data_IF_617706151480
#
_entry.id   IF_617706151480
#
_cell.length_a   1.000
_cell.length_b   1.000
_cell.length_c   1.000
_cell.angle_alpha   90.00
_cell.angle_beta   90.00
_cell.angle_gamma   90.00
#
_symmetry.space_group_name_H-M   'P 1'
#
loop_
_entity.id
_entity.type
_entity.pdbx_description
1 polymer ?
#
# COMPACT_ATOMS: atom_id res chain seq x y z
N UNK A 1 1.19 -10.02 27.96
CA UNK A 1 2.07 -9.73 26.75
C UNK A 1 3.59 -9.10 26.61
N UNK A 2 4.48 -9.76 26.59
CA UNK A 2 5.98 -9.30 26.97
C UNK A 2 6.37 -8.07 26.60
N UNK A 3 6.76 -7.12 27.31
CA UNK A 3 7.82 -5.59 26.85
C UNK A 3 8.32 -5.91 25.59
N UNK A 4 9.41 -6.56 25.42
CA UNK A 4 10.16 -7.21 24.30
C UNK A 4 9.70 -7.31 23.10
N UNK A 5 8.25 -7.76 22.95
CA UNK A 5 7.57 -8.17 21.67
C UNK A 5 6.53 -6.93 21.33
N UNK A 6 6.44 -6.25 22.43
CA UNK A 6 5.71 -5.16 22.35
C UNK A 6 6.72 -4.20 21.91
N UNK A 7 8.11 -4.03 21.74
CA UNK A 7 9.47 -2.95 21.59
C UNK A 7 9.45 -3.63 19.80
N UNK A 8 9.65 -4.98 19.64
CA UNK A 8 9.91 -5.78 18.62
C UNK A 8 8.48 -5.10 17.23
N UNK A 9 7.53 -5.26 18.11
CA UNK A 9 5.87 -5.07 17.41
C UNK A 9 5.86 -3.20 16.67
N UNK A 10 6.15 -2.48 18.00
CA UNK A 10 6.50 -1.07 17.64
C UNK A 10 7.00 -1.06 17.00
N UNK A 11 8.53 -1.73 16.95
CA UNK A 11 9.49 -1.32 15.71
C UNK A 11 8.94 -1.97 14.25
N UNK A 12 7.96 -2.44 14.06
CA UNK A 12 7.58 -3.01 12.74
C UNK A 12 6.31 -1.86 12.69
N UNK A 13 6.32 -0.72 12.86
CA UNK A 13 5.60 0.40 12.37
C UNK A 13 6.07 0.89 11.67
N UNK A 14 6.50 0.28 10.21
CA UNK A 14 6.89 0.89 8.70
C UNK A 14 6.17 2.98 9.13
N UNK A 15 7.44 3.59 9.72
CA UNK A 15 7.54 4.54 9.23
C UNK A 15 8.00 5.41 7.96
N UNK A 16 7.12 5.80 7.28
CA UNK A 16 7.55 6.37 5.52
C UNK A 16 6.55 7.18 5.69
N UNK A 17 7.64 8.92 5.07
CA UNK A 17 6.99 9.89 4.54
C UNK A 17 6.46 9.83 3.42
N UNK A 18 5.02 9.95 3.50
CA UNK A 18 4.51 10.13 2.35
C UNK A 18 4.73 10.75 1.06
N UNK A 19 4.55 11.23 -0.10
CA UNK A 19 4.77 11.89 -1.33
C UNK A 19 3.81 11.49 -2.20
N UNK A 20 3.28 12.32 -2.55
CA UNK A 20 2.04 12.53 -3.69
C UNK A 20 3.33 11.67 -4.63
N UNK A 21 2.09 11.34 -5.88
CA UNK A 21 2.39 10.45 -6.81
C UNK A 21 2.60 12.21 -7.69
N UNK A 22 2.86 12.84 -8.47
CA UNK A 22 2.96 14.17 -8.64
C UNK A 22 4.04 14.81 -8.60
N UNK A 23 4.43 14.77 -7.00
CA UNK A 23 5.86 14.86 -6.66
C UNK A 23 6.67 14.04 -6.77
N UNK A 24 6.71 12.68 -6.91
CA UNK A 24 7.63 11.51 -7.45
C UNK A 24 7.84 11.62 -8.36
N UNK A 25 7.07 11.65 -9.45
CA UNK A 25 6.72 11.82 -11.34
C UNK A 25 7.68 12.91 -11.60
N UNK A 26 8.25 14.13 -10.79
CA UNK A 26 9.05 15.49 -11.03
C UNK A 26 10.11 15.06 -10.69
N UNK A 27 10.29 14.04 -9.92
CA UNK A 27 12.13 13.34 -8.83
C UNK A 27 12.38 13.28 -10.75
N UNK A 28 13.83 13.37 -10.56
CA UNK A 28 14.84 12.27 -11.57
C UNK A 28 15.28 11.30 -10.98
N UNK A 29 15.44 11.00 -9.58
CA UNK A 29 15.38 9.43 -8.77
C UNK A 29 14.79 9.43 -7.88
N UNK A 30 12.98 8.85 -8.54
CA UNK A 30 11.87 8.89 -7.58
C UNK A 30 12.72 8.26 -6.10
N UNK A 31 12.22 8.57 -4.97
CA UNK A 31 12.15 7.96 -3.74
C UNK A 31 11.45 8.42 -2.21
N UNK A 32 11.35 7.07 -1.89
CA UNK A 32 10.61 7.30 -0.30
C UNK A 32 11.64 7.02 0.69
N UNK A 33 11.23 7.86 1.45
CA UNK A 33 12.21 7.51 3.16
C UNK A 33 10.84 6.57 4.03
N UNK A 34 11.85 5.19 4.18
CA UNK A 34 11.15 4.17 5.10
C UNK A 34 11.89 4.07 6.28
N UNK A 35 11.43 3.69 7.53
CA UNK A 35 12.35 3.80 8.85
C UNK A 35 14.10 4.32 8.54
N UNK A 36 13.70 5.61 7.98
CA UNK A 36 14.61 6.36 7.97
C UNK A 36 15.90 6.38 6.98
N UNK A 37 15.64 4.80 5.98
CA UNK A 37 16.03 4.96 4.60
C UNK A 37 15.72 5.09 3.31
N UNK A 38 16.53 5.41 2.00
CA UNK A 38 15.63 5.87 1.13
C UNK A 38 15.61 4.47 0.18
N UNK A 39 14.33 4.22 -0.06
CA UNK A 39 14.13 3.30 -0.56
C UNK A 39 13.29 3.96 -2.31
N UNK A 40 14.44 3.69 -3.52
CA UNK A 40 13.91 4.26 -4.50
C UNK A 40 13.00 3.42 -5.11
N UNK A 41 11.89 4.53 -6.00
CA UNK A 41 10.51 4.06 -6.25
C UNK A 41 10.92 3.88 -8.35
N UNK A 42 10.04 2.67 -8.56
CA UNK A 42 10.25 2.50 -9.91
C UNK A 42 9.71 3.66 -10.73
N UNK A 43 10.09 4.67 -11.91
CA UNK A 43 9.29 5.15 -12.38
C UNK A 43 7.67 4.57 -13.33
N UNK A 44 8.20 3.63 -13.90
CA UNK A 44 7.06 2.86 -14.65
C UNK A 44 5.95 2.56 -13.88
N UNK A 45 5.88 2.25 -12.41
CA UNK A 45 5.00 1.87 -11.20
C UNK A 45 4.49 3.48 -10.82
N UNK A 46 4.89 4.39 -11.15
CA UNK A 46 4.52 5.83 -10.80
C UNK A 46 3.75 6.03 -11.93
N UNK A 47 4.38 5.90 -13.62
CA UNK A 47 3.27 5.89 -14.64
C UNK A 47 1.90 5.15 -14.96
N UNK A 48 2.36 4.17 -14.68
CA UNK A 48 1.16 2.96 -14.54
C UNK A 48 0.22 3.68 -13.60
N UNK A 49 0.60 4.20 -12.17
CA UNK A 49 -0.21 4.75 -11.33
C UNK A 49 -1.01 6.05 -11.66
N UNK A 50 -0.84 6.63 -12.49
CA UNK A 50 -0.89 7.43 -13.11
C UNK A 50 -2.39 7.99 -14.50
N UNK A 51 -1.17 6.30 -14.79
CA UNK A 51 -2.75 6.11 -15.85
C UNK A 51 -4.35 6.09 -15.98
N UNK A 52 -4.52 5.50 -14.11
CA UNK A 52 -5.45 4.89 -13.86
C UNK A 52 -6.17 5.55 -12.81
N UNK A 53 -5.50 6.19 -11.81
CA UNK A 53 -6.20 7.43 -10.51
C UNK A 53 -5.26 8.55 -10.45
N UNK A 54 -5.67 9.59 -9.52
CA UNK A 54 -5.62 10.40 -9.41
C UNK A 54 -3.95 10.82 -9.22
N UNK A 55 -3.60 12.23 -9.32
CA UNK A 55 -1.98 12.26 -9.39
C UNK A 55 -1.66 12.86 -7.84
N UNK A 56 -3.10 13.08 -7.23
CA UNK A 56 -2.85 13.53 -5.51
C UNK A 56 -2.61 12.64 -4.67
N UNK A 57 -2.69 11.37 -5.12
CA UNK A 57 -2.69 9.70 -4.03
C UNK A 57 -1.13 9.87 -3.66
N UNK A 58 -1.23 9.91 -2.25
CA UNK A 58 -0.16 9.40 -1.64
C UNK A 58 0.95 7.90 -1.70
N UNK A 59 1.69 8.16 -1.99
CA UNK A 59 2.80 6.82 -1.88
C UNK A 59 3.47 6.27 -0.51
N UNK A 60 3.59 5.17 -0.14
CA UNK A 60 3.05 4.06 -1.07
C UNK A 60 2.11 3.89 -0.35
N UNK A 61 1.11 2.78 -1.49
CA UNK A 61 -0.17 2.00 -1.54
C UNK A 61 -0.13 1.29 -0.12
N UNK A 62 -1.03 1.28 1.25
CA UNK A 62 -0.87 0.49 2.04
C UNK A 62 -1.74 -0.82 2.02
N UNK A 63 -0.68 -1.86 2.27
CA UNK A 63 -1.47 -3.07 2.33
C UNK A 63 -1.21 -3.75 3.51
N UNK A 64 -2.56 -3.80 4.70
CA UNK A 64 -2.60 -3.37 5.60
C UNK A 64 -3.06 -5.28 5.95
N UNK A 65 -2.10 -5.66 7.29
CA UNK A 65 -2.49 -6.73 7.99
C UNK A 65 -3.08 -6.30 8.85
N UNK A 66 -4.41 -6.96 9.71
CA UNK A 66 -5.15 -6.88 10.96
C UNK A 66 -5.17 -8.29 11.25
N UNK A 67 -4.61 -8.78 12.69
CA UNK A 67 -4.78 -10.00 12.75
C UNK A 67 -6.02 -10.13 13.68
N UNK A 68 -7.26 -9.34 13.63
CA UNK A 68 -8.63 -9.58 13.57
C UNK A 68 -8.88 -10.36 12.93
N UNK A 69 -8.47 -10.38 11.43
CA UNK A 69 -9.31 -11.16 10.20
C UNK A 69 -8.70 -12.43 10.14
N UNK A 70 -8.92 -13.45 9.77
CA UNK A 70 -8.63 -14.86 9.14
C UNK A 70 -7.08 -14.57 8.40
N UNK A 71 -6.15 -16.21 8.71
CA UNK A 71 -4.93 -15.89 8.69
C UNK A 71 -4.69 -15.44 6.74
N UNK A 72 -4.51 -14.03 6.91
CA UNK A 72 -3.69 -13.47 5.86
C UNK A 72 -4.06 -12.57 5.06
N UNK A 73 -5.73 -12.28 5.37
CA UNK A 73 -6.48 -11.27 4.83
C UNK A 73 -5.69 -9.66 4.89
N UNK A 74 -5.27 -8.72 3.87
CA UNK A 74 -4.76 -7.88 3.41
C UNK A 74 -5.99 -6.64 3.29
N UNK A 75 -6.14 -5.95 3.90
CA UNK A 75 -6.83 -4.73 3.73
C UNK A 75 -6.57 -3.25 3.39
N UNK A 76 -6.99 -2.78 1.96
CA UNK A 76 -7.17 -1.71 1.26
C UNK A 76 -7.64 -0.60 1.76
N UNK A 77 -6.80 0.65 2.05
CA UNK A 77 -8.26 1.58 2.03
C UNK A 77 -8.26 3.11 1.32
N UNK A 78 -8.90 2.96 0.73
CA UNK A 78 -9.31 4.29 0.18
C UNK A 78 -9.93 4.62 -1.52
N UNK A 79 -10.53 5.38 -2.06
CA UNK A 79 -11.13 4.71 -3.16
C UNK A 79 -10.20 4.47 -4.18
N UNK A 80 -9.32 5.37 -4.13
CA UNK A 80 -8.36 5.56 -5.66
C UNK A 80 -7.68 4.08 -5.59
N UNK A 81 -6.97 3.93 -4.19
CA UNK A 81 -6.26 2.92 -3.43
C UNK A 81 -7.32 1.92 -3.95
N UNK A 82 -8.58 1.75 -3.58
CA UNK A 82 -9.24 0.43 -4.32
C UNK A 82 -9.56 0.20 -5.48
N UNK A 83 -9.67 1.52 -6.25
CA UNK A 83 -9.63 1.71 -7.72
C UNK A 83 -8.62 1.28 -8.71
N UNK A 84 -7.74 0.87 -8.12
CA UNK A 84 -6.03 0.64 -8.95
C UNK A 84 -5.62 -0.64 -8.70
N UNK A 85 -6.09 -1.05 -7.29
CA UNK A 85 -5.53 -2.27 -7.02
C UNK A 85 -6.92 -3.88 -7.19
N UNK A 86 -8.07 -3.24 -7.87
CA UNK A 86 -9.08 -3.81 -8.29
C UNK A 86 -9.05 -4.03 -9.98
N UNK A 87 -8.72 -3.04 -10.41
CA UNK A 87 -8.20 -2.94 -12.00
C UNK A 87 -6.59 -3.67 -12.56
N UNK A 88 -5.62 -3.61 -11.50
CA UNK A 88 -4.54 -4.87 -11.11
C UNK A 88 -4.94 -6.11 -10.83
N UNK A 89 -6.21 -6.46 -10.32
CA UNK A 89 -6.63 -7.82 -9.86
C UNK A 89 -7.99 -7.98 -10.77
N UNK A 90 -8.15 -7.36 -11.68
CA UNK A 90 -9.04 -7.88 -12.96
C UNK A 90 -10.43 -7.96 -12.64
N UNK A 91 -10.50 -7.53 -11.27
CA UNK A 91 -12.03 -7.09 -10.26
C UNK A 91 -12.60 -6.03 -11.11
N UNK A 92 -14.20 -6.01 -10.99
CA UNK A 92 -15.15 -5.46 -11.89
C UNK A 92 -15.61 -4.95 -10.36
N UNK A 93 -15.38 -3.32 -10.47
CA UNK A 93 -15.81 -2.53 -9.76
C UNK A 93 -16.53 -1.18 -10.55
N UNK A 94 -17.24 -1.04 -9.75
CA UNK A 94 -18.37 0.05 -11.07
C UNK A 94 -17.13 1.20 -10.86
N UNK A 95 -17.12 2.01 -11.85
CA UNK A 95 -16.32 3.20 -11.49
C UNK A 95 -16.94 4.72 -10.67
N UNK A 96 -18.67 3.97 -10.30
CA UNK A 96 -19.07 4.97 -9.76
C UNK A 96 -19.28 4.29 -7.82
N UNK A 97 -18.64 3.30 -8.02
CA UNK A 97 -18.50 2.71 -6.31
C UNK A 97 -17.52 3.45 -5.93
N UNK A 98 -18.14 4.04 -4.52
CA UNK A 98 -17.88 4.65 -3.40
C UNK A 98 -17.31 3.60 -2.10
N UNK A 99 -16.45 2.35 -2.85
CA UNK A 99 -16.29 1.35 -1.61
C UNK A 99 -14.72 1.87 -1.56
N UNK A 100 -14.96 2.54 -0.23
CA UNK A 100 -13.40 2.98 0.44
C UNK A 100 -12.71 1.29 1.07
N UNK A 101 -12.67 0.19 0.88
CA UNK A 101 -12.40 -0.31 1.37
C UNK A 101 -12.58 -2.06 0.49
N UNK A 102 -10.68 -1.95 0.66
CA UNK A 102 -11.10 -3.68 -0.68
C UNK A 102 -10.02 -5.07 0.49
N UNK A 103 -10.71 -6.01 0.41
CA UNK A 103 -10.14 -7.20 0.99
C UNK A 103 -9.75 -8.11 -0.21
N UNK A 104 -8.44 -8.48 -0.04
CA UNK A 104 -7.50 -9.52 -0.82
C UNK A 104 -6.75 -10.67 0.26
N UNK A 105 -6.78 -11.99 -0.69
CA UNK A 105 -5.99 -12.70 0.28
C UNK A 105 -4.47 -12.94 -0.62
N UNK A 106 -4.01 -13.54 0.02
CA UNK A 106 -2.20 -14.33 -0.26
C UNK A 106 -2.10 -14.18 -1.59
N UNK A 107 -3.27 -14.82 -2.59
CA UNK A 107 -2.57 -15.30 -3.89
C UNK A 107 -2.50 -13.58 -4.86
N UNK A 108 -3.91 -12.90 -4.62
CA UNK A 108 -4.42 -11.47 -4.93
C UNK A 108 -3.08 -10.37 -4.92
N UNK A 109 -2.57 -10.91 -3.37
CA UNK A 109 -1.46 -10.02 -2.96
C UNK A 109 -0.65 -10.32 -3.55
N UNK A 110 -0.42 -11.25 -4.19
CA UNK A 110 1.32 -11.71 -4.76
C UNK A 110 1.22 -11.08 -6.42
N UNK A 111 0.09 -10.67 -6.80
CA UNK A 111 -0.15 -10.13 -8.14
C UNK A 111 0.30 -8.81 -7.72
N UNK A 112 -0.53 -8.31 -6.82
CA UNK A 112 -0.64 -6.87 -6.54
C UNK A 112 1.11 -6.32 -6.51
N UNK A 113 1.68 -7.11 -5.88
CA UNK A 113 3.27 -7.15 -5.50
C UNK A 113 4.10 -7.05 -6.32
N UNK A 114 3.84 -8.43 -7.21
CA UNK A 114 4.56 -8.12 -8.58
C UNK A 114 4.45 -7.49 -10.08
N UNK A 115 3.09 -6.63 -9.47
CA UNK A 115 3.14 -5.17 -10.34
C UNK A 115 3.41 -3.71 -9.49
N UNK A 116 3.17 -3.82 -8.57
CA UNK A 116 3.75 -2.33 -7.74
C UNK A 116 4.52 -2.83 -6.60
N UNK A 117 5.72 -3.36 -6.87
CA UNK A 117 6.64 -3.90 -5.76
C UNK A 117 7.42 -2.90 -5.25
N UNK A 118 7.65 -0.95 -5.34
CA UNK A 118 7.94 -0.35 -5.09
C UNK A 118 7.08 1.07 -4.43
N UNK A 119 6.13 0.67 -4.99
CA UNK A 119 4.91 1.82 -4.82
C UNK A 119 4.26 1.58 -3.52
N UNK A 120 3.97 0.15 -3.37
CA UNK A 120 3.46 -0.95 -1.99
C UNK A 120 4.07 -0.63 -0.84
N UNK A 121 3.18 -0.75 0.24
CA UNK A 121 4.02 -1.04 1.84
C UNK A 121 3.40 -2.18 2.86
N UNK A 122 4.07 -3.11 3.38
CA UNK A 122 3.00 -3.89 4.35
C UNK A 122 2.81 -2.79 5.81
N UNK A 123 1.94 -2.70 6.47
CA UNK A 123 1.37 -2.52 7.51
C UNK A 123 0.96 -3.61 8.39
N UNK A 124 1.69 -3.88 9.88
CA UNK A 124 0.66 -4.89 10.48
C UNK A 124 0.44 -3.98 11.41
N UNK A 125 -0.93 -4.64 11.81
CA UNK A 125 -1.74 -3.92 12.93
C UNK A 125 -2.03 -5.17 13.95
N UNK A 126 -1.79 -4.89 14.78
CA UNK A 126 -1.74 -5.92 15.94
C UNK A 126 -3.05 -5.71 16.77
N UNK A 127 -4.11 -6.19 16.77
CA UNK A 127 -5.33 -5.82 17.37
C UNK A 127 -5.14 -6.02 18.83
N UNK A 128 -4.81 -4.67 19.79
CA UNK A 128 -4.86 -4.98 21.05
C UNK A 128 -5.97 -4.96 21.43
N UNK A 129 -6.65 -6.67 21.74
CA UNK A 129 -7.66 -6.92 22.85
C UNK A 129 -7.51 -6.89 23.97
#
# INVERSE_FOLDING_TARGET
MDKEIYKFLHNLKSNFKRKTLNELLKEDKPHLIVNGQKHRIKKKELEFIKENISKDIRLPIILEFDSSYDSGTVKIEGIEEVKLISKILGKKVSLFSEESILYIYKPELREVRRKLPTTTQYLFRIGLN
#
